data_IF_548986389166
#
_entry.id   IF_548986389166
#
_cell.length_a   1.000
_cell.length_b   1.000
_cell.length_c   1.000
_cell.angle_alpha   90.00
_cell.angle_beta   90.00
_cell.angle_gamma   90.00
#
_symmetry.space_group_name_H-M   'P 1'
#
loop_
_entity.id
_entity.type
_entity.pdbx_description
1 polymer ?
#
# COMPACT_ATOMS: atom_id res chain seq x y z
N UNK A 1 -51.90 -4.23 -32.16
CA UNK A 1 -50.83 -5.04 -30.88
C UNK A 1 -49.73 -5.33 -30.67
N UNK A 2 -49.55 -4.49 -29.85
CA UNK A 2 -48.14 -3.90 -29.70
C UNK A 2 -47.31 -4.44 -28.06
N UNK A 3 -46.71 -5.77 -28.18
CA UNK A 3 -46.59 -6.03 -27.28
C UNK A 3 -44.99 -5.38 -26.73
N UNK A 4 -45.35 -4.71 -25.10
CA UNK A 4 -44.38 -3.79 -24.05
C UNK A 4 -43.60 -5.09 -23.83
N UNK A 5 -42.27 -4.99 -24.20
CA UNK A 5 -41.31 -6.34 -23.47
C UNK A 5 -40.99 -4.89 -21.73
N UNK A 6 -41.22 -5.57 -21.21
CA UNK A 6 -41.07 -5.32 -19.79
C UNK A 6 -39.44 -5.72 -19.35
N UNK A 7 -38.48 -4.45 -19.64
CA UNK A 7 -37.10 -4.42 -18.64
C UNK A 7 -37.12 -5.15 -17.38
N UNK A 8 -36.66 -6.37 -16.92
CA UNK A 8 -36.45 -6.34 -15.83
C UNK A 8 -35.45 -5.43 -14.68
N UNK A 9 -35.48 -4.94 -14.01
CA UNK A 9 -34.33 -4.16 -13.17
C UNK A 9 -33.34 -5.24 -12.76
N UNK A 10 -32.20 -4.84 -13.60
CA UNK A 10 -30.91 -4.98 -12.92
C UNK A 10 -30.68 -5.60 -11.37
N UNK A 11 -30.99 -5.89 -10.62
CA UNK A 11 -30.62 -6.26 -9.31
C UNK A 11 -29.76 -5.65 -8.67
N UNK A 12 -29.51 -4.52 -8.19
CA UNK A 12 -28.49 -3.60 -7.63
C UNK A 12 -27.86 -4.79 -6.62
N UNK A 13 -26.75 -5.19 -6.74
CA UNK A 13 -26.12 -6.06 -5.91
C UNK A 13 -25.60 -5.07 -4.55
N UNK A 14 -26.25 -5.43 -4.40
CA UNK A 14 -26.14 -4.69 -2.75
C UNK A 14 -24.78 -5.71 -2.43
N UNK A 15 -23.58 -4.95 -1.84
CA UNK A 15 -22.46 -5.69 -1.14
C UNK A 15 -22.67 -6.44 0.14
N UNK A 16 -23.20 -7.93 0.12
CA UNK A 16 -23.21 -8.29 1.02
C UNK A 16 -22.01 -8.70 1.79
N UNK A 17 -21.60 -7.70 2.72
CA UNK A 17 -20.72 -8.60 3.31
C UNK A 17 -21.05 -9.56 4.45
N UNK A 18 -21.83 -10.10 4.69
CA UNK A 18 -22.30 -11.24 5.39
C UNK A 18 -21.72 -12.64 4.81
N UNK A 19 -21.09 -12.42 3.77
CA UNK A 19 -21.07 -13.61 3.07
C UNK A 19 -19.44 -13.90 3.32
N UNK A 20 -18.40 -13.04 3.42
CA UNK A 20 -17.71 -12.39 4.08
C UNK A 20 -16.94 -13.48 5.44
N UNK A 21 -18.06 -13.52 6.25
CA UNK A 21 -17.70 -13.94 7.75
C UNK A 21 -18.84 -15.16 8.11
N UNK A 22 -19.59 -15.31 6.92
CA UNK A 22 -20.53 -16.60 7.31
C UNK A 22 -20.65 -18.10 7.17
N UNK A 23 -20.11 -18.81 8.18
CA UNK A 23 -19.58 -19.83 8.22
C UNK A 23 -17.37 -19.99 7.94
N UNK A 24 -16.38 -20.51 8.54
CA UNK A 24 -15.54 -20.68 8.34
C UNK A 24 -15.61 -21.96 7.13
N UNK A 25 -15.74 -22.12 6.51
CA UNK A 25 -15.80 -22.97 5.20
C UNK A 25 -14.29 -22.02 4.39
N UNK A 26 -13.42 -22.76 4.14
CA UNK A 26 -12.00 -22.22 3.45
C UNK A 26 -12.56 -21.30 2.28
N UNK A 27 -12.72 -20.37 1.87
CA UNK A 27 -13.22 -18.96 1.08
C UNK A 27 -12.55 -19.99 -0.32
N UNK A 28 -13.74 -19.67 -1.34
CA UNK A 28 -13.41 -20.14 -2.61
C UNK A 28 -11.76 -20.31 -3.31
N UNK A 29 -11.68 -18.86 -3.45
CA UNK A 29 -9.91 -18.92 -3.61
C UNK A 29 -9.09 -19.59 -3.18
N UNK A 30 -8.85 -20.32 -2.07
CA UNK A 30 -8.17 -21.06 -1.15
C UNK A 30 -7.88 -22.50 -1.95
N UNK A 31 -9.08 -22.58 -2.39
CA UNK A 31 -9.69 -24.46 -2.66
C UNK A 31 -8.99 -24.43 -3.77
N UNK A 32 -8.55 -23.66 -4.65
CA UNK A 32 -7.40 -23.51 -5.85
C UNK A 32 -6.16 -23.65 -5.33
N UNK A 33 -5.44 -24.57 -5.73
CA UNK A 33 -4.16 -24.90 -5.68
C UNK A 33 -3.03 -23.65 -5.99
N UNK A 34 -3.17 -23.25 -6.93
CA UNK A 34 -2.31 -22.58 -7.58
C UNK A 34 -2.53 -21.01 -6.76
N UNK A 35 -3.30 -20.75 -6.73
CA UNK A 35 -3.72 -19.55 -5.89
C UNK A 35 -3.03 -20.01 -4.35
N UNK A 36 -3.46 -20.47 -3.93
CA UNK A 36 -2.83 -21.11 -2.38
C UNK A 36 -1.08 -21.13 -2.56
N UNK A 37 -0.47 -21.68 -3.28
CA UNK A 37 0.58 -21.40 -3.60
C UNK A 37 1.29 -20.40 -3.78
N UNK A 38 0.64 -19.20 -4.78
CA UNK A 38 1.20 -17.73 -4.72
C UNK A 38 0.77 -17.22 -3.52
N UNK A 39 -0.29 -17.05 -2.90
CA UNK A 39 -0.57 -16.43 -1.90
C UNK A 39 0.22 -16.78 -0.49
N UNK A 40 0.76 -18.23 -0.69
CA UNK A 40 2.30 -18.52 0.73
C UNK A 40 3.37 -18.22 -0.12
N UNK A 41 3.22 -17.55 -1.35
CA UNK A 41 4.64 -17.08 -1.82
C UNK A 41 4.86 -15.92 -1.58
N UNK A 42 3.87 -15.09 -1.62
CA UNK A 42 3.44 -13.32 -1.45
C UNK A 42 3.51 -13.11 0.29
N UNK A 43 2.74 -14.11 1.03
CA UNK A 43 2.87 -13.74 2.54
C UNK A 43 4.71 -13.58 2.73
N UNK A 44 5.58 -14.27 1.85
CA UNK A 44 6.70 -14.61 2.54
C UNK A 44 7.45 -13.36 1.40
N UNK A 45 7.00 -12.64 0.51
CA UNK A 45 7.81 -11.53 0.22
C UNK A 45 7.18 -10.51 0.73
N UNK A 46 6.38 -10.03 1.62
CA UNK A 46 5.39 -9.26 1.75
C UNK A 46 6.51 -9.12 3.41
N UNK A 47 6.46 -10.48 3.76
CA UNK A 47 7.28 -10.42 5.38
C UNK A 47 8.46 -9.97 5.08
N UNK A 48 9.27 -10.74 4.08
CA UNK A 48 10.94 -10.58 3.79
C UNK A 48 10.74 -8.65 3.69
N UNK A 49 9.97 -8.42 3.06
CA UNK A 49 9.87 -6.46 2.60
C UNK A 49 9.39 -5.70 3.78
N UNK A 50 8.89 -6.58 4.90
CA UNK A 50 8.94 -5.57 5.89
C UNK A 50 10.05 -5.87 7.06
N UNK A 51 10.35 -6.79 7.49
CA UNK A 51 11.62 -7.28 7.94
C UNK A 51 12.83 -5.75 7.41
N UNK A 52 13.15 -6.20 5.98
CA UNK A 52 14.32 -5.12 5.25
C UNK A 52 14.07 -3.87 5.47
N UNK A 53 12.51 -3.42 5.35
CA UNK A 53 12.23 -2.13 6.23
C UNK A 53 12.92 -1.96 7.05
N UNK A 54 12.21 -2.35 8.14
CA UNK A 54 12.67 -2.30 9.41
C UNK A 54 14.39 -2.06 10.06
N UNK A 55 14.83 -3.45 9.17
CA UNK A 55 16.31 -3.54 9.50
C UNK A 55 16.68 -2.43 8.77
N UNK A 56 16.51 -1.93 7.28
CA UNK A 56 17.30 -0.53 6.35
C UNK A 56 16.94 0.66 7.63
N UNK A 57 15.87 0.75 8.11
CA UNK A 57 15.53 1.78 9.21
C UNK A 57 16.25 2.08 10.38
N UNK A 58 16.64 0.75 10.88
CA UNK A 58 17.48 0.35 11.67
C UNK A 58 18.94 0.98 11.57
N UNK A 59 19.06 0.31 10.61
CA UNK A 59 20.82 0.61 10.50
C UNK A 59 21.24 2.02 9.83
N UNK A 60 20.11 2.39 9.44
CA UNK A 60 20.66 4.23 9.14
C UNK A 60 20.48 4.88 10.61
N UNK A 61 19.34 4.62 11.50
CA UNK A 61 19.14 5.36 12.38
C UNK A 61 20.32 5.44 13.20
N UNK A 62 20.91 3.80 14.05
CA UNK A 62 22.49 3.68 14.72
C UNK A 62 23.15 3.99 13.86
N UNK A 63 23.81 4.32 12.92
CA UNK A 63 24.88 4.91 12.29
C UNK A 63 24.96 6.34 12.31
N UNK A 64 23.61 6.84 12.26
CA UNK A 64 23.68 8.14 12.27
C UNK A 64 22.59 9.11 12.98
N UNK A 65 22.25 8.87 14.01
CA UNK A 65 21.31 9.29 14.30
C UNK A 65 20.38 10.65 13.93
N UNK A 66 20.18 10.19 12.94
CA UNK A 66 19.73 11.79 11.99
C UNK A 66 18.39 11.50 11.04
N UNK A 67 17.65 12.13 11.49
CA UNK A 67 15.71 12.02 11.08
C UNK A 67 16.16 12.51 9.43
N UNK A 68 16.67 13.57 9.23
CA UNK A 68 17.25 13.73 7.79
C UNK A 68 17.12 11.85 6.90
N UNK A 69 17.82 11.68 7.30
CA UNK A 69 18.41 10.23 6.57
C UNK A 69 18.05 9.07 6.93
N UNK A 70 17.19 8.86 7.89
CA UNK A 70 16.05 7.62 8.03
C UNK A 70 15.10 8.05 7.05
N UNK A 71 14.49 9.54 7.27
CA UNK A 71 13.23 9.77 6.68
C UNK A 71 13.69 9.69 4.72
N UNK A 72 15.00 10.46 4.20
CA UNK A 72 15.78 10.24 2.73
C UNK A 72 15.72 8.46 2.95
N UNK A 73 15.80 7.40 3.43
CA UNK A 73 15.66 6.45 2.97
C UNK A 73 14.60 6.01 2.69
N UNK A 74 13.31 6.88 3.46
CA UNK A 74 11.84 6.26 3.12
C UNK A 74 11.99 5.98 1.42
N UNK A 75 12.44 8.30 1.35
CA UNK A 75 12.37 8.74 -0.01
C UNK A 75 12.69 8.10 -1.28
N UNK A 76 14.26 7.10 -0.65
CA UNK A 76 15.08 6.83 -1.90
C UNK A 76 14.64 5.18 -2.14
N UNK A 77 13.85 4.61 -1.24
CA UNK A 77 13.00 3.35 -1.58
C UNK A 77 11.89 3.35 -2.45
N UNK A 78 11.18 4.51 -2.17
CA UNK A 78 10.04 4.45 -2.55
C UNK A 78 9.73 5.85 -3.87
N UNK A 79 10.80 6.41 -4.33
CA UNK A 79 10.68 7.24 -5.49
C UNK A 79 10.52 6.92 -6.67
N UNK A 80 11.42 5.19 -6.91
CA UNK A 80 12.01 4.55 -7.81
C UNK A 80 10.65 3.90 -8.51
N UNK A 81 8.98 4.24 -7.21
CA UNK A 81 7.43 3.21 -7.56
C UNK A 81 7.55 4.11 -8.80
N UNK A 82 6.85 5.82 -8.84
CA UNK A 82 6.55 6.89 -9.72
C UNK A 82 7.30 6.44 -10.99
N UNK A 83 8.63 5.90 -11.20
CA UNK A 83 9.20 5.87 -12.92
C UNK A 83 8.86 4.45 -12.95
N UNK A 84 9.64 3.56 -12.18
CA UNK A 84 9.87 1.76 -12.45
C UNK A 84 7.95 1.69 -12.26
N UNK A 85 6.90 2.21 -11.91
CA UNK A 85 5.83 1.23 -11.22
C UNK A 85 4.60 0.96 -13.06
N UNK A 86 4.82 2.36 -13.62
CA UNK A 86 4.08 2.47 -15.10
C UNK A 86 4.41 1.74 -16.13
N UNK A 87 6.37 1.45 -15.84
CA UNK A 87 6.89 0.74 -16.73
C UNK A 87 6.70 -0.61 -16.31
N UNK A 88 6.74 -0.86 -15.79
CA UNK A 88 6.59 -2.30 -14.62
C UNK A 88 4.81 -2.93 -15.14
N UNK A 89 4.06 -1.83 -14.83
CA UNK A 89 2.72 -2.13 -15.28
C UNK A 89 2.89 -2.56 -16.95
N UNK A 90 3.21 -1.93 -17.66
CA UNK A 90 3.25 -1.68 -18.84
C UNK A 90 3.99 -3.18 -19.22
N UNK A 91 4.92 -3.53 -18.54
CA UNK A 91 5.65 -4.88 -18.50
C UNK A 91 5.00 -5.88 -18.38
N UNK A 92 4.36 -6.00 -17.39
CA UNK A 92 3.60 -6.97 -17.10
C UNK A 92 2.50 -7.83 -17.95
N UNK A 93 1.52 -6.52 -18.67
CA UNK A 93 0.61 -6.78 -19.31
C UNK A 93 0.92 -7.38 -20.53
N UNK A 94 2.67 -7.65 -20.93
CA UNK A 94 2.75 -8.14 -22.01
C UNK A 94 3.61 -9.54 -22.27
N UNK A 95 4.14 -10.06 -20.73
CA UNK A 95 5.27 -10.91 -20.53
C UNK A 95 4.02 -12.10 -19.41
N UNK A 96 4.24 -13.24 -19.33
CA UNK A 96 3.92 -14.01 -18.09
C UNK A 96 4.35 -13.72 -17.10
N UNK A 97 2.91 -13.32 -16.10
CA UNK A 97 2.68 -12.37 -15.16
C UNK A 97 3.68 -13.55 -13.90
N UNK A 98 3.31 -14.68 -13.60
CA UNK A 98 4.56 -15.60 -12.93
C UNK A 98 5.93 -15.32 -13.23
N UNK A 99 6.48 -15.53 -14.31
CA UNK A 99 7.63 -15.25 -14.78
C UNK A 99 8.14 -14.16 -14.04
N UNK A 100 7.22 -13.24 -14.82
CA UNK A 100 7.62 -11.52 -14.03
C UNK A 100 7.86 -11.40 -12.75
N UNK A 101 6.55 -11.98 -12.09
CA UNK A 101 7.17 -12.30 -10.91
C UNK A 101 8.15 -12.32 -9.96
N UNK A 102 8.36 -13.89 -10.61
CA UNK A 102 9.78 -14.80 -10.03
C UNK A 102 10.84 -13.98 -10.73
N UNK A 103 10.92 -12.87 -11.53
CA UNK A 103 12.27 -11.92 -12.27
C UNK A 103 12.37 -10.74 -11.08
N UNK A 104 11.39 -10.41 -11.45
CA UNK A 104 11.85 -9.26 -10.24
C UNK A 104 12.10 -9.40 -8.74
N UNK A 105 11.34 -10.52 -8.08
CA UNK A 105 11.51 -11.69 -6.97
C UNK A 105 12.97 -11.71 -6.81
N UNK A 106 13.65 -12.44 -7.59
CA UNK A 106 14.78 -12.67 -7.74
C UNK A 106 16.42 -11.48 -7.84
N UNK A 107 15.37 -10.43 -8.54
CA UNK A 107 16.77 -8.64 -8.18
C UNK A 107 16.40 -9.13 -7.15
N UNK A 108 14.90 -9.14 -6.28
CA UNK A 108 15.43 -8.71 -4.88
C UNK A 108 16.04 -9.72 -3.85
N UNK A 109 16.33 -10.67 -4.03
CA UNK A 109 17.17 -11.75 -3.43
C UNK A 109 18.65 -11.31 -3.91
N UNK A 110 18.77 -10.95 -5.17
CA UNK A 110 20.04 -9.93 -5.28
C UNK A 110 20.02 -9.39 -4.37
N UNK A 111 19.36 -8.16 -4.21
CA UNK A 111 19.58 -6.87 -3.33
C UNK A 111 20.03 -7.56 -2.51
N UNK A 112 19.11 -8.16 -1.68
CA UNK A 112 19.15 -8.37 -0.39
C UNK A 112 20.46 -8.90 0.33
N UNK A 113 20.75 -10.09 -0.65
CA UNK A 113 22.29 -10.64 -0.58
C UNK A 113 23.52 -9.23 -0.64
N UNK A 114 23.60 -8.67 -1.59
CA UNK A 114 24.14 -7.29 -1.99
C UNK A 114 24.52 -6.26 -0.93
N UNK A 115 23.16 -6.58 0.17
CA UNK A 115 22.75 -5.63 1.29
C UNK A 115 23.82 -6.10 2.33
N UNK A 116 22.95 -7.19 2.43
CA UNK A 116 24.04 -8.24 3.65
C UNK A 116 25.28 -8.41 3.58
N UNK A 117 26.09 -8.13 1.77
CA UNK A 117 27.68 -8.61 1.82
C UNK A 117 28.09 -6.86 2.07
N UNK A 118 27.33 -5.41 1.38
CA UNK A 118 28.04 -4.55 1.48
C UNK A 118 28.32 -4.04 3.00
N UNK A 119 27.18 -4.25 4.07
CA UNK A 119 27.04 -4.16 5.38
C UNK A 119 28.29 -4.73 6.31
N UNK A 120 28.22 -6.54 5.20
CA UNK A 120 29.80 -7.28 5.83
C UNK A 120 31.05 -6.78 5.84
N UNK A 121 30.97 -6.00 4.41
CA UNK A 121 32.49 -5.04 3.70
C UNK A 121 32.60 -4.09 4.34
N UNK A 122 31.99 -3.11 4.15
CA UNK A 122 32.24 -1.59 4.25
C UNK A 122 31.26 -1.39 5.53
N UNK A 123 30.78 -1.93 6.53
CA UNK A 123 29.72 -1.56 7.36
C UNK A 123 28.45 -0.18 6.75
N UNK A 124 28.50 0.01 8.02
CA UNK A 124 27.16 0.91 7.35
C UNK A 124 27.54 2.22 6.31
N UNK A 125 27.71 1.77 5.64
CA UNK A 125 28.00 2.51 4.36
C UNK A 125 26.30 3.25 3.66
N UNK A 126 25.94 4.47 3.80
CA UNK A 126 25.15 4.92 3.59
C UNK A 126 24.79 5.36 1.75
N UNK A 127 26.01 5.24 1.25
CA UNK A 127 25.86 5.10 0.31
C UNK A 127 25.59 3.88 -0.80
N UNK A 128 26.06 3.18 -0.08
CA UNK A 128 26.02 1.36 -0.79
C UNK A 128 24.31 1.36 -0.28
N UNK A 129 23.65 1.38 1.24
CA UNK A 129 22.63 1.52 1.65
C UNK A 129 21.86 1.61 0.74
N UNK A 130 21.53 3.41 0.48
CA UNK A 130 20.40 4.15 -0.25
C UNK A 130 20.72 3.75 -1.90
N UNK A 131 21.80 3.18 -2.16
CA UNK A 131 21.93 2.81 -4.11
C UNK A 131 21.40 1.28 -4.13
N UNK A 132 21.41 0.38 -3.27
CA UNK A 132 20.90 -1.36 -3.14
C UNK A 132 19.39 -0.44 -2.31
N UNK A 133 19.08 0.03 -1.85
CA UNK A 133 17.53 0.02 -1.09
C UNK A 133 16.59 1.00 -2.86
N UNK A 134 17.38 1.80 -3.25
CA UNK A 134 16.56 2.40 -4.52
C UNK A 134 16.21 1.23 -5.58
N UNK A 135 17.61 0.52 -6.03
CA UNK A 135 17.32 -0.90 -6.83
C UNK A 135 16.32 -1.51 -6.46
N UNK A 136 15.83 -1.74 -5.26
CA UNK A 136 15.40 -2.96 -4.50
C UNK A 136 13.75 -2.06 -4.88
N UNK A 137 13.66 -1.07 -4.64
CA UNK A 137 12.32 -0.47 -5.00
C UNK A 137 11.95 -0.54 -6.45
N UNK A 138 12.92 -0.16 -7.41
CA UNK A 138 12.50 -0.72 -8.74
C UNK A 138 11.83 -1.90 -8.81
N UNK A 139 12.28 -3.10 -8.87
CA UNK A 139 11.97 -4.08 -8.60
C UNK A 139 10.43 -4.02 -7.35
N UNK A 140 10.76 -3.37 -6.53
CA UNK A 140 9.38 -3.78 -5.60
C UNK A 140 8.18 -3.25 -6.47
N UNK A 141 8.12 -2.32 -7.09
CA UNK A 141 7.64 -1.53 -7.66
C UNK A 141 6.24 -2.29 -8.80
N UNK A 142 7.18 -2.84 -9.96
CA UNK A 142 6.73 -3.92 -10.76
C UNK A 142 5.68 -5.57 -10.19
N UNK A 143 5.69 -5.46 -8.81
CA UNK A 143 4.96 -6.87 -8.10
C UNK A 143 3.71 -6.23 -8.19
N UNK A 144 3.21 -5.34 -7.55
CA UNK A 144 1.67 -4.82 -7.28
C UNK A 144 1.08 -5.21 -8.44
N UNK A 145 1.28 -4.86 -9.88
CA UNK A 145 0.18 -4.66 -11.07
C UNK A 145 0.40 -5.76 -11.73
N UNK A 146 1.48 -6.78 -11.81
CA UNK A 146 1.22 -8.12 -12.25
C UNK A 146 0.95 -9.24 -11.51
N UNK A 147 0.90 -8.94 -10.01
CA UNK A 147 -0.23 -9.85 -9.09
C UNK A 147 -2.00 -9.10 -8.78
N UNK A 148 -1.94 -8.32 -9.54
CA UNK A 148 -3.30 -8.24 -9.85
C UNK A 148 -4.48 -8.93 -10.83
N UNK A 149 -2.77 -8.93 -12.29
CA UNK A 149 -3.29 -9.43 -13.29
C UNK A 149 -3.61 -11.05 -13.06
N UNK A 150 -2.30 -11.27 -12.48
CA UNK A 150 -2.83 -12.94 -12.02
C UNK A 150 -3.48 -13.13 -11.49
N UNK A 151 -4.35 -12.54 -10.64
CA UNK A 151 -5.66 -12.65 -9.45
C UNK A 151 -6.52 -13.41 -10.55
N UNK A 152 -6.13 -12.08 -11.57
CA UNK A 152 -7.66 -11.44 -12.35
C UNK A 152 -7.67 -13.28 -13.55
N UNK A 153 -6.40 -13.88 -13.82
CA UNK A 153 -6.66 -14.70 -14.69
C UNK A 153 -6.73 -16.56 -13.47
N UNK A 154 -6.30 -16.45 -12.81
CA UNK A 154 -5.90 -17.47 -11.62
C UNK A 154 -8.06 -17.98 -11.58
N UNK A 155 -8.21 -17.01 -10.90
CA UNK A 155 -9.33 -17.32 -9.78
C UNK A 155 -10.64 -16.65 -10.92
N UNK A 156 -12.04 -17.43 -11.02
CA UNK A 156 -13.17 -16.85 -11.00
C UNK A 156 -13.53 -15.72 -10.66
N UNK A 157 -13.88 -14.94 -11.40
CA UNK A 157 -14.88 -13.41 -10.95
C UNK A 157 -15.41 -13.45 -9.70
N UNK A 158 -16.06 -14.21 -9.69
CA UNK A 158 -16.97 -14.27 -8.58
C UNK A 158 -16.25 -14.77 -7.14
N UNK A 159 -14.65 -14.78 -7.19
CA UNK A 159 -13.97 -14.93 -6.36
C UNK A 159 -13.06 -14.57 -6.25
N UNK A 160 -12.87 -13.26 -7.15
CA UNK A 160 -11.74 -12.36 -7.67
C UNK A 160 -11.59 -11.49 -5.78
N UNK A 161 -12.85 -10.78 -5.54
CA UNK A 161 -13.10 -10.30 -4.52
C UNK A 161 -12.40 -10.77 -3.19
N UNK A 162 -12.38 -12.33 -3.23
CA UNK A 162 -12.17 -12.93 -1.95
C UNK A 162 -10.18 -13.02 -2.17
N UNK A 163 -9.98 -13.18 -3.13
CA UNK A 163 -8.78 -13.32 -3.33
C UNK A 163 -7.75 -12.20 -3.19
N UNK A 164 -8.34 -10.73 -3.54
CA UNK A 164 -7.69 -9.44 -2.98
C UNK A 164 -7.54 -9.35 -1.97
N UNK A 165 -9.01 -9.69 -0.48
CA UNK A 165 -8.81 -9.95 0.27
C UNK A 165 -8.17 -10.57 0.99
N UNK A 166 -7.39 -12.00 0.55
CA UNK A 166 -6.58 -12.64 0.93
C UNK A 166 -4.84 -11.91 0.74
N UNK A 167 -4.79 -11.31 -0.39
CA UNK A 167 -3.75 -10.43 -0.58
C UNK A 167 -3.52 -9.45 0.67
N UNK A 168 -4.77 -8.57 1.00
CA UNK A 168 -4.97 -7.53 2.00
C UNK A 168 -4.21 -8.32 3.29
N UNK A 169 -5.10 -9.36 3.44
CA UNK A 169 -4.47 -10.27 4.60
C UNK A 169 -3.26 -10.44 4.69
N UNK A 170 -2.70 -10.85 3.56
CA UNK A 170 -1.23 -11.13 3.79
C UNK A 170 -0.03 -9.92 4.22
N UNK A 171 -0.55 -8.68 3.27
CA UNK A 171 -0.16 -7.97 2.98
C UNK A 171 0.30 -7.27 4.72
N UNK A 172 -0.99 -7.17 5.60
CA UNK A 172 -1.21 -6.78 6.92
C UNK A 172 -0.90 -7.38 7.64
N UNK A 173 -0.62 -8.80 7.65
CA UNK A 173 -0.17 -9.96 8.80
C UNK A 173 1.49 -9.65 8.48
N UNK A 174 1.71 -9.47 7.32
CA UNK A 174 3.48 -9.18 7.54
C UNK A 174 3.74 -7.82 7.60
N UNK A 175 2.75 -6.64 8.00
CA UNK A 175 3.14 -5.53 8.23
C UNK A 175 3.46 -5.38 10.08
N UNK A 176 2.35 -6.23 10.67
CA UNK A 176 2.69 -6.72 12.15
C UNK A 176 3.52 -7.78 12.62
N UNK A 177 4.03 -8.93 11.59
CA UNK A 177 4.67 -9.53 12.06
C UNK A 177 6.49 -9.50 11.43
N UNK A 178 6.52 -8.98 10.44
CA UNK A 178 8.30 -8.42 9.80
C UNK A 178 8.80 -7.52 10.57
N UNK A 179 8.30 -6.77 11.57
CA UNK A 179 8.48 -5.90 12.05
C UNK A 179 9.00 -6.28 13.76
N UNK A 180 8.15 -7.29 14.00
CA UNK A 180 8.57 -8.07 15.50
C UNK A 180 9.85 -8.74 14.99
N UNK A 181 9.98 -9.37 14.20
CA UNK A 181 10.77 -10.37 13.87
C UNK A 181 12.12 -9.95 13.83
N UNK A 182 11.81 -8.90 12.86
CA UNK A 182 13.02 -7.60 12.88
C UNK A 182 13.77 -6.95 14.16
N UNK A 183 13.03 -6.71 14.86
CA UNK A 183 12.79 -6.02 16.55
C UNK A 183 13.30 -7.11 17.33
N UNK A 184 12.83 -8.04 17.54
CA UNK A 184 13.16 -9.17 18.28
C UNK A 184 14.58 -9.75 18.21
N UNK A 185 15.16 -9.96 17.05
CA UNK A 185 16.23 -10.97 16.32
C UNK A 185 17.30 -9.39 16.35
N UNK A 186 17.07 -8.57 16.06
CA UNK A 186 18.03 -7.68 15.93
C UNK A 186 19.52 -7.20 16.96
N UNK A 187 19.08 -7.40 18.76
CA UNK A 187 20.05 -7.62 18.95
C UNK A 187 20.74 -8.85 19.66
N UNK A 188 20.23 -9.87 18.60
CA UNK A 188 21.27 -11.10 18.96
C UNK A 188 21.94 -11.44 17.62
N UNK A 189 21.21 -10.54 15.94
CA UNK A 189 21.77 -11.02 14.89
C UNK A 189 21.79 -9.57 14.80
N UNK A 190 23.54 -9.77 13.59
CA UNK A 190 23.76 -9.00 12.95
C UNK A 190 22.52 -8.56 11.89
N UNK A 191 22.93 -7.34 11.27
CA UNK A 191 22.01 -6.86 10.17
C UNK A 191 22.25 -7.36 9.39
N UNK A 192 23.89 -7.21 8.35
CA UNK A 192 24.11 -8.40 7.44
C UNK A 192 23.33 -9.71 7.30
N UNK A 193 23.52 -10.31 8.40
CA UNK A 193 22.59 -11.88 8.60
C UNK A 193 20.89 -12.14 8.33
N UNK A 194 20.39 -10.69 8.87
CA UNK A 194 19.13 -10.49 9.24
C UNK A 194 18.94 -10.37 7.31
N UNK A 195 19.69 -9.65 6.29
CA UNK A 195 19.10 -9.46 5.41
C UNK A 195 19.72 -10.77 4.48
N UNK A 196 20.88 -12.14 4.80
CA UNK A 196 20.62 -13.15 4.48
C UNK A 196 19.68 -13.54 4.43
N UNK A 197 18.65 -13.48 5.96
CA UNK A 197 17.27 -14.21 6.00
C UNK A 197 16.55 -13.92 5.12
N UNK A 198 16.64 -12.45 4.66
CA UNK A 198 15.41 -11.62 4.07
C UNK A 198 15.58 -12.35 2.35
N UNK A 199 16.86 -13.00 1.97
CA UNK A 199 17.12 -13.32 0.89
C UNK A 199 17.36 -14.44 0.60
N UNK A 200 17.17 -15.61 1.70
CA UNK A 200 16.43 -16.42 1.57
C UNK A 200 15.47 -17.03 1.56
N UNK A 201 14.37 -16.23 2.49
CA UNK A 201 13.01 -16.00 2.69
C UNK A 201 12.32 -15.77 1.09
N UNK A 202 13.10 -14.58 0.22
CA UNK A 202 12.29 -14.42 -1.57
C UNK A 202 13.13 -15.84 -2.07
N UNK A 203 13.84 -16.32 -1.77
CA UNK A 203 14.37 -17.46 -2.83
C UNK A 203 13.39 -18.74 -2.39
N UNK A 204 13.21 -18.98 -1.09
CA UNK A 204 11.75 -19.89 -0.76
C UNK A 204 10.15 -19.16 -1.74
N UNK A 205 10.20 -17.88 -1.96
CA UNK A 205 9.25 -17.35 -2.46
C UNK A 205 9.00 -17.43 -4.27
N UNK A 206 10.18 -17.61 -4.58
CA UNK A 206 10.91 -17.80 -5.72
C UNK A 206 10.13 -19.56 -6.54
N UNK A 207 10.71 -20.33 -5.26
CA UNK A 207 11.23 -22.01 -5.40
C UNK A 207 9.38 -22.09 -5.20
N UNK A 208 8.63 -21.42 -4.24
CA UNK A 208 6.94 -21.79 -4.16
C UNK A 208 6.66 -21.71 -5.59
N UNK A 209 6.84 -20.57 -6.11
CA UNK A 209 6.21 -20.36 -7.36
C UNK A 209 6.84 -21.34 -8.85
N UNK A 210 7.89 -22.14 -8.56
CA UNK A 210 8.34 -22.87 -9.60
C UNK A 210 7.21 -24.34 -9.50
N UNK A 211 6.83 -24.47 -8.06
CA UNK A 211 5.74 -25.36 -8.53
C UNK A 211 4.41 -24.79 -8.78
N UNK A 212 3.76 -24.02 -9.43
CA UNK A 212 3.05 -23.19 -10.02
C UNK A 212 2.77 -23.77 -11.67
N UNK A 213 1.70 -24.55 -11.93
CA UNK A 213 2.27 -25.21 -13.01
C UNK A 213 2.01 -24.48 -14.21
N UNK A 214 2.35 -23.71 -15.10
CA UNK A 214 2.24 -22.70 -15.98
C UNK A 214 1.33 -23.17 -17.24
N UNK A 215 0.92 -24.26 -16.96
CA UNK A 215 -0.77 -24.87 -17.88
C UNK A 215 -1.61 -23.75 -17.35
N UNK A 216 -2.08 -22.64 -16.41
CA UNK A 216 -2.97 -22.12 -15.54
C UNK A 216 -2.54 -20.59 -16.68
N UNK A 217 -1.52 -20.37 -16.93
CA UNK A 217 -1.12 -19.15 -17.57
C UNK A 217 -1.03 -19.59 -18.78
N UNK A 218 -1.03 -20.55 -19.51
CA UNK A 218 -0.98 -20.97 -21.00
C UNK A 218 -2.08 -20.90 -21.38
N UNK A 219 -3.21 -21.82 -20.16
CA UNK A 219 -4.68 -21.35 -20.66
C UNK A 219 -5.44 -20.36 -20.65
N UNK A 220 -5.14 -19.50 -19.82
CA UNK A 220 -5.92 -17.96 -19.95
C UNK A 220 -5.40 -16.97 -21.01
N UNK A 221 -4.34 -17.12 -21.42
CA UNK A 221 -3.33 -16.61 -22.56
C UNK A 221 -4.37 -17.76 -23.95
N UNK A 222 -4.22 -18.22 -24.17
CA UNK A 222 -5.21 -19.17 -25.42
C UNK A 222 -6.72 -18.74 -25.35
N UNK A 223 -7.25 -18.61 -24.13
CA UNK A 223 -8.87 -17.39 -23.83
C UNK A 223 -8.97 -16.73 -24.06
N UNK A 224 -7.59 -15.47 -23.91
CA UNK A 224 -7.60 -14.23 -24.19
C UNK A 224 -7.15 -14.02 -25.69
N UNK A 225 -6.24 -14.89 -26.06
CA UNK A 225 -6.07 -15.15 -27.65
C UNK A 225 -7.43 -15.08 -28.76
N UNK A 226 -7.95 -16.32 -27.80
CA UNK A 226 -9.05 -16.58 -28.90
C UNK A 226 -10.21 -15.27 -28.45
N UNK A 227 -10.62 -14.69 -27.67
CA UNK A 227 -11.43 -13.03 -27.34
C UNK A 227 -10.81 -11.90 -27.77
N UNK A 228 -9.20 -11.45 -28.63
CA UNK A 228 -8.82 -10.63 -28.99
C UNK A 228 -9.46 -10.93 -30.59
N UNK A 229 -9.32 -12.16 -30.78
CA UNK A 229 -9.59 -12.50 -32.39
C UNK A 229 -10.97 -11.95 -33.15
N UNK A 230 -11.77 -11.15 -32.09
CA UNK A 230 -13.16 -10.63 -32.22
C UNK A 230 -13.78 -8.98 -31.72
N UNK A 231 -12.59 -8.36 -31.56
CA UNK A 231 -12.60 -7.16 -30.98
C UNK A 231 -11.89 -6.37 -31.98
N UNK A 232 -12.58 -5.64 -32.69
CA UNK A 232 -12.04 -4.56 -33.49
C UNK A 232 -10.46 -3.74 -32.80
N UNK A 233 -9.96 -3.83 -33.77
CA UNK A 233 -8.20 -3.03 -33.55
C UNK A 233 -8.54 -1.65 -32.66
N UNK A 234 -9.21 -1.08 -31.30
CA UNK A 234 -9.20 -0.12 -31.36
C UNK A 234 -7.41 0.11 -30.79
N UNK A 235 -7.02 0.72 -31.11
CA UNK A 235 -5.99 2.22 -30.93
C UNK A 235 -5.53 1.85 -29.22
N UNK A 236 -5.08 1.38 -28.47
CA UNK A 236 -5.06 1.57 -27.47
C UNK A 236 -4.57 3.54 -27.49
N UNK A 237 -4.93 3.93 -26.77
CA UNK A 237 -4.56 5.38 -26.41
C UNK A 237 -2.63 5.76 -25.68
N UNK A 238 -2.06 6.31 -26.39
CA UNK A 238 -0.79 6.64 -25.61
C UNK A 238 -1.34 6.60 -24.31
N UNK A 239 -0.02 6.29 -23.70
CA UNK A 239 0.13 5.86 -21.93
C UNK A 239 -0.54 7.93 -21.52
N UNK A 240 0.22 8.90 -22.41
CA UNK A 240 0.02 10.41 -22.17
C UNK A 240 -1.26 10.71 -22.24
N UNK A 241 -1.80 10.41 -23.45
CA UNK A 241 -3.15 10.56 -23.89
C UNK A 241 -3.87 9.98 -22.88
N UNK A 242 -3.76 8.64 -22.31
CA UNK A 242 -4.77 7.75 -21.66
C UNK A 242 -4.79 9.24 -20.09
N UNK A 243 -3.67 9.90 -19.59
CA UNK A 243 -3.46 10.18 -18.38
C UNK A 243 -3.98 11.31 -18.94
N UNK A 244 -3.66 12.00 -19.98
CA UNK A 244 -4.34 13.85 -19.82
C UNK A 244 -5.69 13.70 -19.74
N UNK A 245 -6.72 12.62 -20.62
CA UNK A 245 -8.39 11.82 -20.81
C UNK A 245 -8.13 11.96 -19.45
N UNK A 246 -7.66 10.84 -18.60
CA UNK A 246 -8.27 10.76 -17.37
C UNK A 246 -8.35 12.14 -16.23
N UNK A 247 -6.84 13.09 -16.80
CA UNK A 247 -7.03 14.20 -15.60
C UNK A 247 -8.53 15.25 -16.17
N UNK A 248 -8.71 15.68 -17.79
CA UNK A 248 -9.91 15.89 -18.22
C UNK A 248 -11.12 15.62 -17.80
N UNK A 249 -11.29 13.94 -17.45
CA UNK A 249 -12.51 14.01 -16.62
C UNK A 249 -12.50 14.24 -15.22
N UNK A 250 -11.58 14.04 -14.53
CA UNK A 250 -11.17 14.22 -13.02
C UNK A 250 -11.55 15.55 -13.07
N UNK A 251 -11.04 16.53 -13.95
CA UNK A 251 -11.37 18.46 -13.88
C UNK A 251 -12.95 18.66 -14.26
N UNK A 252 -13.29 17.73 -14.68
CA UNK A 252 -15.39 17.89 -15.20
C UNK A 252 -15.86 17.73 -13.87
N UNK A 253 -15.54 16.97 -12.65
CA UNK A 253 -16.34 16.25 -11.86
C UNK A 253 -15.87 16.62 -10.26
N UNK A 254 -16.43 17.89 -9.84
CA UNK A 254 -15.78 18.09 -8.73
C UNK A 254 -15.35 16.96 -7.25
N UNK A 255 -16.31 16.45 -7.46
CA UNK A 255 -16.30 15.09 -6.44
C UNK A 255 -14.95 14.30 -6.61
N UNK A 256 -14.15 14.08 -7.83
CA UNK A 256 -13.01 13.25 -7.85
C UNK A 256 -12.42 14.72 -7.83
N UNK A 257 -12.14 15.69 -7.66
CA UNK A 257 -10.87 16.78 -7.48
C UNK A 257 -10.94 17.03 -5.95
N UNK A 258 -12.07 16.74 -5.58
CA UNK A 258 -11.57 16.51 -3.93
C UNK A 258 -11.70 15.16 -3.22
N UNK A 259 -11.88 14.33 -3.89
CA UNK A 259 -11.32 13.12 -3.30
C UNK A 259 -9.43 13.16 -3.97
N UNK A 260 -8.99 14.14 -4.54
CA UNK A 260 -7.65 14.13 -5.03
C UNK A 260 -6.74 15.09 -4.38
N UNK A 261 -8.08 15.85 -3.80
CA UNK A 261 -7.16 17.06 -2.85
C UNK A 261 -7.16 16.43 -1.39
N UNK A 262 -7.70 15.43 -1.22
CA UNK A 262 -8.14 14.80 0.32
C UNK A 262 -6.78 13.71 0.46
N UNK A 263 -6.96 13.45 -0.55
CA UNK A 263 -5.30 12.13 -0.81
C UNK A 263 -3.88 13.24 -0.79
N UNK A 264 -4.04 14.18 -1.54
CA UNK A 264 -2.70 14.87 -1.76
C UNK A 264 -2.39 15.32 0.05
N UNK A 265 -3.63 15.85 0.40
CA UNK A 265 -3.19 16.32 1.67
C UNK A 265 -2.74 15.38 2.56
N UNK A 266 -3.62 14.01 2.79
CA UNK A 266 -3.32 13.00 3.41
C UNK A 266 -2.13 12.57 3.37
N UNK A 267 -1.44 12.21 2.10
CA UNK A 267 -0.13 11.27 1.62
C UNK A 267 1.12 12.95 2.52
N UNK A 268 0.94 13.92 1.78
CA UNK A 268 1.69 14.83 2.62
C UNK A 268 2.06 15.64 4.17
N UNK A 269 0.93 14.86 4.99
CA UNK A 269 0.83 15.63 6.21
C UNK A 269 0.42 14.32 6.98
N UNK A 270 -0.38 13.47 7.04
CA UNK A 270 -1.16 12.35 7.66
C UNK A 270 -0.30 11.24 8.33
N UNK A 271 0.15 10.83 7.36
CA UNK A 271 1.11 9.97 7.69
C UNK A 271 2.45 9.97 7.78
N UNK A 272 2.84 11.48 7.81
CA UNK A 272 4.60 12.12 7.82
C UNK A 272 5.39 11.06 9.25
N UNK A 273 4.47 11.24 10.27
CA UNK A 273 5.58 9.87 11.35
C UNK A 273 5.66 8.81 11.13
N UNK A 274 5.00 7.80 10.20
CA UNK A 274 5.72 6.79 9.70
C UNK A 274 7.60 7.06 9.61
N UNK A 275 7.60 8.18 9.02
CA UNK A 275 9.09 8.44 8.34
C UNK A 275 10.05 8.37 9.83
N UNK A 276 9.35 9.25 11.10
CA UNK A 276 10.00 8.96 12.14
C UNK A 276 10.18 7.87 13.16
N UNK A 277 9.04 6.79 12.58
CA UNK A 277 9.01 5.69 13.99
C UNK A 277 10.92 5.07 14.34
N UNK A 278 11.44 5.20 13.67
CA UNK A 278 12.82 4.85 13.88
C UNK A 278 13.32 6.06 15.18
N UNK A 279 13.16 7.50 14.66
CA UNK A 279 13.74 8.23 15.61
C UNK A 279 13.04 8.44 16.84
N UNK A 280 12.01 8.14 16.86
CA UNK A 280 11.16 7.97 17.72
C UNK A 280 11.34 6.39 18.83
N UNK A 281 11.60 5.20 18.16
CA UNK A 281 12.32 4.18 18.92
C UNK A 281 13.79 4.70 19.43
N UNK A 282 14.46 5.27 18.97
CA UNK A 282 15.65 5.64 19.66
C UNK A 282 16.29 6.70 20.22
N UNK A 283 15.37 8.04 20.00
CA UNK A 283 15.85 9.40 20.43
C UNK A 283 14.74 9.58 21.61
N UNK A 284 13.57 9.54 21.41
CA UNK A 284 12.31 10.06 22.11
C UNK A 284 11.98 8.74 23.21
N UNK A 285 12.44 7.54 23.00
CA UNK A 285 11.71 6.58 23.78
C UNK A 285 12.98 6.07 24.42
N UNK A 286 14.49 6.45 24.11
CA UNK A 286 15.76 5.42 24.68
C UNK A 286 15.57 4.31 24.24
N UNK A 287 14.78 3.34 23.55
CA UNK A 287 14.14 2.22 23.42
C UNK A 287 15.47 1.71 22.25
N UNK A 288 15.64 0.31 21.72
CA UNK A 288 16.62 -0.17 21.20
C UNK A 288 15.49 -0.83 19.47
N UNK A 289 15.88 -1.61 18.75
CA UNK A 289 15.18 -2.25 17.98
C UNK A 289 14.14 -2.69 18.07
N UNK A 290 14.13 -3.62 19.47
CA UNK A 290 12.59 -4.47 19.37
C UNK A 290 11.62 -3.11 19.58
N UNK A 291 11.66 -1.96 20.34
CA UNK A 291 11.16 -0.80 20.69
C UNK A 291 10.22 -0.25 18.65
N UNK A 292 11.36 -0.34 17.99
CA UNK A 292 10.94 -0.08 16.68
C UNK A 292 10.21 -0.99 15.89
N UNK A 293 10.12 -2.33 16.42
CA UNK A 293 9.56 -3.15 15.52
C UNK A 293 7.90 -4.01 16.42
N UNK A 294 8.38 -3.44 18.05
CA UNK A 294 6.39 -2.50 18.64
C UNK A 294 6.07 -1.84 17.65
N UNK A 295 6.09 -0.74 17.67
CA UNK A 295 5.86 0.61 17.26
C UNK A 295 5.62 0.56 15.62
N UNK A 296 5.95 -0.28 14.63
CA UNK A 296 5.57 -0.92 13.89
C UNK A 296 4.32 -1.63 13.52
N UNK A 297 4.76 -2.04 14.99
CA UNK A 297 3.24 -3.56 15.03
C UNK A 297 2.11 -2.85 15.59
N UNK A 298 2.67 -2.22 16.01
CA UNK A 298 1.05 -1.51 16.54
C UNK A 298 0.34 -1.03 15.83
N UNK A 299 1.21 0.13 14.81
CA UNK A 299 0.24 0.58 13.76
C UNK A 299 -0.32 -0.15 12.49
N UNK A 300 0.58 -1.80 12.60
CA UNK A 300 0.08 -3.13 11.53
C UNK A 300 -1.72 -3.38 12.18
N UNK A 301 -1.01 -3.73 13.42
CA UNK A 301 -2.02 -4.09 13.98
C UNK A 301 -4.04 -3.23 14.12
N UNK A 302 -3.39 -2.03 14.84
CA UNK A 302 -4.50 -0.85 14.07
C UNK A 302 -5.01 -0.84 13.14
N UNK A 303 -4.12 -1.29 11.98
CA UNK A 303 -4.45 -1.46 9.96
C UNK A 303 -5.63 -2.43 10.41
N UNK A 304 -5.36 -3.74 10.49
CA UNK A 304 -5.90 -4.61 11.06
C UNK A 304 -7.42 -4.58 11.63
N UNK A 305 -7.46 -4.08 12.88
CA UNK A 305 -9.01 -3.79 13.31
C UNK A 305 -9.37 -2.74 12.91
N UNK A 306 -8.78 -1.74 12.06
CA UNK A 306 -9.93 -0.59 11.47
C UNK A 306 -10.38 -1.49 9.94
N UNK A 307 -9.30 -2.36 9.51
CA UNK A 307 -10.22 -3.11 8.34
C UNK A 307 -11.15 -4.32 8.77
N UNK A 308 -11.12 -4.66 9.93
CA UNK A 308 -12.42 -5.36 10.19
C UNK A 308 -13.72 -4.49 10.81
N UNK A 309 -13.65 -3.25 11.20
CA UNK A 309 -14.41 -3.09 11.67
C UNK A 309 -15.20 -1.96 10.75
N UNK A 310 -14.38 -1.48 9.47
CA UNK A 310 -14.85 -1.48 8.28
C UNK A 310 -15.88 -2.13 7.58
N UNK A 311 -15.32 -3.26 7.42
CA UNK A 311 -15.98 -4.18 6.96
C UNK A 311 -17.21 -4.92 7.73
N UNK A 312 -16.68 -5.19 8.79
CA UNK A 312 -18.22 -5.73 9.34
C UNK A 312 -18.81 -5.08 10.00
N UNK A 313 -18.46 -3.68 10.05
CA UNK A 313 -19.85 -3.03 11.31
C UNK A 313 -19.58 -1.30 10.42
N UNK A 314 -19.07 -1.20 9.67
CA UNK A 314 -19.05 0.80 9.94
C UNK A 314 -19.64 0.80 8.61
N UNK A 315 -19.48 -0.66 7.54
CA UNK A 315 -19.43 -0.14 6.00
C UNK A 315 -20.97 0.36 5.59
N UNK A 316 -21.66 -0.78 5.95
CA UNK A 316 -23.31 -0.95 5.84
C UNK A 316 -23.58 1.00 6.20
N UNK A 317 -22.87 1.75 6.85
CA UNK A 317 -23.46 2.31 7.73
C UNK A 317 -22.75 4.12 7.22
N UNK A 318 -22.09 3.86 5.90
CA UNK A 318 -21.80 5.12 5.57
C UNK A 318 -22.19 5.13 4.33
N UNK A 319 -22.56 6.29 4.78
CA UNK A 319 -23.72 7.10 3.48
C UNK A 319 -23.15 8.46 2.62
N UNK A 320 -21.80 8.46 3.14
CA UNK A 320 -21.26 9.32 2.49
C UNK A 320 -19.74 9.07 2.58
N UNK A 321 -19.61 8.30 1.29
CA UNK A 321 -18.13 7.91 1.42
C UNK A 321 -17.16 8.99 1.87
N UNK A 322 -17.19 10.63 0.75
CA UNK A 322 -16.27 11.55 0.91
C UNK A 322 -15.86 12.26 2.51
N UNK A 323 -17.56 12.25 3.05
CA UNK A 323 -17.45 12.64 4.54
C UNK A 323 -17.01 11.64 5.54
N UNK A 324 -16.56 10.31 5.36
CA UNK A 324 -15.89 9.05 5.89
C UNK A 324 -14.33 9.47 5.50
N UNK A 325 -14.06 9.78 4.19
CA UNK A 325 -12.66 9.78 3.70
C UNK A 325 -12.36 11.26 4.91
N UNK A 326 -12.71 12.44 4.60
CA UNK A 326 -12.71 13.68 5.57
C UNK A 326 -12.35 13.52 6.85
N UNK A 327 -12.94 12.53 7.47
CA UNK A 327 -13.41 12.18 9.04
C UNK A 327 -11.91 11.47 8.92
N UNK A 328 -11.61 10.36 8.34
CA UNK A 328 -10.41 9.51 8.81
C UNK A 328 -9.12 10.29 8.74
N UNK A 329 -9.21 10.81 7.83
CA UNK A 329 -7.82 11.88 7.38
C UNK A 329 -7.46 13.03 8.41
N UNK A 330 -9.31 13.89 8.82
CA UNK A 330 -8.86 14.78 10.31
C UNK A 330 -8.08 13.97 11.32
N UNK A 331 -8.94 12.82 11.62
CA UNK A 331 -8.72 12.09 12.85
C UNK A 331 -7.09 11.72 12.70
N UNK A 332 -6.86 10.90 12.06
CA UNK A 332 -5.23 10.62 11.62
C UNK A 332 -4.24 12.04 11.54
N UNK A 333 -4.61 13.44 11.59
CA UNK A 333 -3.56 14.51 11.76
C UNK A 333 -3.89 14.94 13.54
N UNK A 334 -5.40 14.94 13.73
CA UNK A 334 -5.58 15.09 15.34
C UNK A 334 -4.64 14.39 16.43
N UNK A 335 -4.84 12.81 16.04
CA UNK A 335 -3.76 11.77 16.98
C UNK A 335 -2.58 11.72 16.87
N UNK A 336 -2.09 13.28 15.42
CA UNK A 336 -0.78 13.39 14.96
C UNK A 336 -0.25 13.94 15.94
N UNK A 337 -1.43 14.96 17.00
CA UNK A 337 -0.67 15.81 17.64
C UNK A 337 -0.09 15.32 18.87
N UNK A 338 -0.69 14.26 19.84
CA UNK A 338 -0.76 13.88 20.73
C UNK A 338 0.48 12.95 20.85
N UNK A 339 0.91 12.29 19.54
CA UNK A 339 1.73 11.29 19.19
C UNK A 339 2.88 12.02 19.20
N UNK A 340 3.08 13.74 18.68
CA UNK A 340 4.54 14.37 18.42
C UNK A 340 4.53 14.54 20.09
N UNK A 341 3.74 14.68 20.69
CA UNK A 341 4.11 15.46 22.29
C UNK A 341 4.50 13.57 23.00
N UNK A 342 4.34 12.52 22.57
CA UNK A 342 4.71 11.66 23.58
C UNK A 342 6.09 11.08 23.55
N UNK A 343 5.84 11.23 24.80
CA UNK A 343 7.24 10.65 25.47
C UNK A 343 7.63 9.11 26.18
N UNK A 344 6.67 8.51 25.98
CA UNK A 344 6.57 6.95 26.63
C UNK A 344 5.80 6.01 25.82
N UNK A 345 6.30 5.16 26.02
CA UNK A 345 6.16 4.01 24.74
C UNK A 345 4.43 3.25 24.67
N UNK A 346 3.91 3.19 26.07
CA UNK A 346 2.64 2.76 26.15
C UNK A 346 1.50 3.74 25.41
N UNK A 347 1.95 5.32 25.65
CA UNK A 347 1.12 6.00 25.11
C UNK A 347 1.48 6.08 23.57
N UNK A 348 2.83 6.17 23.19
CA UNK A 348 3.32 6.26 21.23
C UNK A 348 2.67 5.24 21.08
N UNK A 349 2.65 4.02 21.40
CA UNK A 349 1.81 2.24 20.70
C UNK A 349 0.09 2.47 20.87
N UNK A 350 -0.39 3.43 21.63
CA UNK A 350 -1.79 3.13 21.70
C UNK A 350 -2.29 4.44 20.88
N UNK A 351 -1.41 5.27 20.67
CA UNK A 351 -1.30 6.33 18.99
C UNK A 351 -1.19 5.97 18.02
N UNK A 352 -0.01 5.25 17.82
CA UNK A 352 0.24 4.27 16.48
C UNK A 352 -1.19 3.27 16.34
N UNK A 353 -1.50 2.64 16.79
CA UNK A 353 -2.59 1.85 17.26
C UNK A 353 -3.87 2.56 16.67
N UNK A 354 -4.06 3.75 16.93
CA UNK A 354 -5.33 4.49 16.74
C UNK A 354 -5.42 5.02 15.76
N UNK A 355 -4.21 5.25 14.92
CA UNK A 355 -3.61 5.91 13.68
C UNK A 355 -3.86 4.82 13.06
N UNK A 356 -3.16 3.52 13.05
CA UNK A 356 -3.80 2.84 12.46
C UNK A 356 -5.00 2.66 11.68
N UNK A 357 -5.95 2.16 12.88
CA UNK A 357 -7.26 2.11 12.34
C UNK A 357 -7.85 3.19 11.85
N UNK A 358 -7.26 4.72 12.09
CA UNK A 358 -7.92 5.84 10.99
C UNK A 358 -7.07 5.75 9.62
N UNK A 359 -5.91 5.18 9.44
CA UNK A 359 -5.30 4.73 8.15
C UNK A 359 -6.23 3.67 7.34
N UNK A 360 -6.37 2.57 7.75
CA UNK A 360 -7.50 1.47 7.04
C UNK A 360 -8.66 2.27 6.32
N UNK A 361 -9.50 2.83 7.29
CA UNK A 361 -10.38 3.92 6.55
C UNK A 361 -10.18 4.64 5.22
N UNK A 362 -9.07 5.22 5.64
CA UNK A 362 -8.83 6.05 4.77
C UNK A 362 -8.54 5.23 3.34
N UNK A 363 -7.77 4.09 3.81
CA UNK A 363 -7.19 3.45 2.23
C UNK A 363 -8.41 2.96 2.01
N UNK A 364 -9.63 2.21 2.20
CA UNK A 364 -11.13 2.00 1.96
C UNK A 364 -11.51 3.27 1.39
N UNK A 365 -11.37 4.36 1.62
CA UNK A 365 -12.72 5.06 1.77
C UNK A 365 -12.04 6.13 0.19
N UNK A 366 -10.55 6.07 0.10
CA UNK A 366 -10.23 6.89 -1.02
C UNK A 366 -10.46 6.29 -2.29
N UNK A 367 -10.82 5.03 -2.81
CA UNK A 367 -10.65 4.24 -3.67
C UNK A 367 -12.74 4.23 -3.63
N UNK A 368 -13.10 3.90 -2.43
CA UNK A 368 -14.54 3.81 -2.83
C UNK A 368 -15.22 5.32 -3.28
N UNK A 369 -14.70 6.32 -2.80
CA UNK A 369 -15.04 7.71 -3.42
C UNK A 369 -15.00 7.72 -5.01
N UNK A 370 -13.74 7.51 -5.74
CA UNK A 370 -13.33 7.49 -6.88
C UNK A 370 -14.02 6.63 -7.63
N UNK A 371 -14.37 5.31 -7.28
CA UNK A 371 -15.20 4.54 -7.67
C UNK A 371 -16.61 4.60 -8.10
N UNK A 372 -17.46 5.14 -7.22
CA UNK A 372 -18.58 5.01 -7.09
C UNK A 372 -18.66 6.98 -7.85
N UNK A 373 -17.83 7.69 -7.95
CA UNK A 373 -18.39 8.98 -8.91
C UNK A 373 -17.65 8.79 -10.24
N UNK A 374 -17.49 8.00 -10.53
CA UNK A 374 -16.60 7.63 -11.99
C UNK A 374 -17.37 6.76 -12.93
N UNK A 375 -17.67 7.12 -14.18
CA UNK A 375 -17.86 5.85 -14.76
C UNK A 375 -16.93 4.75 -15.28
N UNK A 376 -17.93 3.38 -15.39
CA UNK A 376 -17.17 2.60 -15.31
C UNK A 376 -15.84 2.05 -16.52
N UNK A 377 -15.96 2.99 -17.40
CA UNK A 377 -15.14 3.04 -18.57
C UNK A 377 -13.88 3.81 -18.33
N UNK A 378 -13.79 4.75 -17.31
CA UNK A 378 -12.69 5.89 -17.14
C UNK A 378 -12.36 5.75 -15.33
N UNK A 379 -13.29 4.38 -14.76
CA UNK A 379 -12.41 3.97 -13.52
C UNK A 379 -10.94 3.68 -13.20
N UNK A 380 -10.23 2.74 -14.52
CA UNK A 380 -8.79 2.54 -14.26
C UNK A 380 -8.06 3.90 -14.36
N UNK A 381 -8.39 4.40 -15.24
CA UNK A 381 -7.41 5.81 -15.62
C UNK A 381 -7.72 7.01 -14.38
N UNK A 382 -8.73 6.73 -13.88
CA UNK A 382 -8.78 7.60 -12.34
C UNK A 382 -7.90 6.96 -11.30
N UNK A 383 -7.99 5.37 -11.00
CA UNK A 383 -6.95 4.58 -10.37
C UNK A 383 -5.50 4.93 -10.54
N UNK A 384 -5.55 4.69 -11.86
CA UNK A 384 -4.12 5.22 -12.30
C UNK A 384 -3.53 6.92 -11.47
N UNK A 385 -4.17 7.85 -11.82
CA UNK A 385 -4.51 8.68 -11.68
C UNK A 385 -3.81 8.97 -10.10
N UNK A 386 -4.74 8.55 -9.66
CA UNK A 386 -4.77 8.30 -7.79
C UNK A 386 -3.56 8.08 -7.46
N UNK A 387 -2.82 6.93 -7.67
CA UNK A 387 -1.85 6.10 -7.51
C UNK A 387 -0.61 7.55 -7.79
N UNK A 388 -0.55 8.20 -8.75
CA UNK A 388 0.25 9.32 -8.67
C UNK A 388 0.61 10.16 -7.90
N UNK A 389 -0.86 10.98 -7.35
CA UNK A 389 -1.05 11.16 -6.16
C UNK A 389 0.17 10.69 -4.62
N UNK A 390 0.25 9.69 -4.82
CA UNK A 390 0.78 8.80 -3.31
C UNK A 390 2.93 9.12 -3.59
N UNK A 391 3.06 10.09 -4.67
CA UNK A 391 4.50 10.71 -4.26
C UNK A 391 4.08 11.60 -3.54
N UNK A 392 3.16 12.35 -2.81
CA UNK A 392 3.05 12.74 -1.83
C UNK A 392 4.01 12.62 -0.57
N UNK A 393 3.67 11.42 -0.57
CA UNK A 393 4.26 10.58 0.38
C UNK A 393 6.10 10.15 1.00
N UNK A 394 6.44 9.94 -0.21
CA UNK A 394 8.10 9.87 0.21
C UNK A 394 8.58 11.40 0.29
N UNK A 395 8.03 12.08 -0.79
CA UNK A 395 8.34 13.51 -0.58
C UNK A 395 8.08 14.56 0.69
N UNK A 396 6.66 14.17 1.43
CA UNK A 396 6.41 14.37 2.69
C UNK A 396 8.03 13.68 3.59
N UNK A 397 8.44 13.06 3.59
CA UNK A 397 9.50 11.68 4.09
C UNK A 397 10.69 13.14 4.27
N UNK A 398 11.02 13.51 3.25
CA UNK A 398 11.84 14.84 3.18
C UNK A 398 12.07 15.59 3.57
N UNK A 399 10.35 16.36 3.62
CA UNK A 399 9.96 17.54 4.78
C UNK A 399 10.12 17.57 5.96
N UNK A 400 9.52 16.17 6.90
CA UNK A 400 9.32 15.61 7.87
C UNK A 400 10.50 15.59 8.69
N UNK A 401 11.68 14.51 7.54
CA UNK A 401 12.87 14.94 8.18
C UNK A 401 13.90 15.84 8.35
N UNK A 402 13.79 16.66 7.58
CA UNK A 402 14.35 17.92 7.40
C UNK A 402 13.92 19.22 8.66
N UNK A 403 12.61 19.04 8.40
CA UNK A 403 12.36 19.36 10.16
C UNK A 403 12.69 19.37 11.77
N UNK A 404 12.66 17.81 11.29
CA UNK A 404 13.29 16.94 12.78
C UNK A 404 14.58 17.27 13.09
N UNK A 405 15.60 17.47 11.77
CA UNK A 405 16.94 17.23 11.71
C UNK A 405 17.11 19.03 12.27
N UNK A 406 16.07 19.65 12.03
CA UNK A 406 16.54 21.21 12.98
C UNK A 406 15.73 21.25 14.21
N UNK A 407 14.46 21.53 14.59
CA UNK A 407 13.67 21.25 15.28
C UNK A 407 13.34 20.27 16.68
N UNK A 408 13.93 19.07 16.35
CA UNK A 408 13.59 17.74 16.89
C UNK A 408 12.25 17.35 16.26
N UNK A 409 12.27 15.94 16.29
CA UNK A 409 11.24 15.17 15.85
C UNK A 409 9.64 15.15 16.38
N UNK A 410 9.68 15.75 17.60
CA UNK A 410 8.36 15.98 18.26
C UNK A 410 7.82 17.29 17.61
N UNK A 411 8.41 18.49 17.11
CA UNK A 411 7.82 19.25 16.64
C UNK A 411 7.50 19.41 15.08
N UNK A 412 8.49 18.46 14.26
CA UNK A 412 8.38 17.53 13.06
C UNK A 412 6.97 17.05 12.98
N UNK A 413 6.25 16.34 13.93
CA UNK A 413 5.31 15.96 13.73
C UNK A 413 4.14 16.72 14.25
N UNK A 414 4.26 17.67 14.70
CA UNK A 414 3.53 18.26 15.49
C UNK A 414 2.94 19.63 14.42
N UNK A 415 3.52 20.11 14.07
CA UNK A 415 3.77 20.61 12.97
C UNK A 415 3.42 20.46 11.59
N UNK A 416 3.78 19.37 11.06
CA UNK A 416 3.18 18.48 9.48
C UNK A 416 1.00 18.18 9.96
N UNK A 417 1.32 17.81 11.04
CA UNK A 417 -0.07 17.43 12.02
C UNK A 417 -1.28 18.50 11.97
N UNK A 418 -0.08 19.44 12.30
CA UNK A 418 -1.31 21.25 12.36
C UNK A 418 -1.56 21.24 11.14
N UNK A 419 -0.45 21.95 10.49
CA UNK A 419 -0.50 21.79 8.83
C UNK A 419 -1.62 21.57 7.84
N UNK A 420 -1.53 20.12 8.40
CA UNK A 420 -2.50 18.78 7.58
C UNK A 420 -3.47 19.45 8.10
N UNK A 421 -3.99 19.43 9.36
CA UNK A 421 -5.66 19.75 9.95
C UNK A 421 -5.79 21.10 9.15
N UNK A 422 -4.91 21.92 9.16
CA UNK A 422 -5.58 23.21 8.70
C UNK A 422 -5.91 23.02 6.93
N UNK A 423 -5.05 22.34 6.30
CA UNK A 423 -5.15 22.34 4.92
C UNK A 423 -6.59 21.36 4.86
N UNK A 424 -6.61 20.01 5.46
CA UNK A 424 -8.00 19.51 5.47
C UNK A 424 -9.31 20.45 5.75
N UNK A 425 -9.25 21.41 6.95
CA UNK A 425 -10.13 22.30 6.76
C UNK A 425 -10.39 23.20 5.83
N UNK A 426 -9.39 23.29 5.16
CA UNK A 426 -9.48 24.59 3.80
C UNK A 426 -10.18 23.52 2.65
N UNK A 427 -9.59 22.34 2.29
CA UNK A 427 -10.47 21.76 1.32
C UNK A 427 -12.06 21.23 1.81
N UNK A 428 -12.08 21.12 3.02
CA UNK A 428 -13.47 20.70 3.40
C UNK A 428 -14.41 21.97 3.44
N UNK A 429 -13.60 22.91 3.63
CA UNK A 429 -14.72 24.24 3.04
C UNK A 429 -14.55 24.49 1.62
N UNK A 430 -13.68 24.52 0.28
CA UNK A 430 -13.78 24.44 -0.41
C UNK A 430 -14.58 23.85 -1.42
N UNK A 431 -14.59 22.40 -1.11
CA UNK A 431 -15.82 21.11 -1.74
C UNK A 431 -16.00 20.40 -0.51
N UNK A 432 -17.64 21.52 0.06
CA UNK A 432 -18.39 20.95 0.41
C UNK A 432 -19.58 19.77 -0.25
N UNK A 433 -19.11 18.73 -1.10
CA UNK A 433 -20.01 18.08 -1.97
C UNK A 433 -19.46 16.61 -1.50
N UNK A 434 -17.75 16.42 -0.80
CA UNK A 434 -17.90 15.95 0.30
C UNK A 434 -18.37 15.30 1.35
N UNK A 435 -19.13 16.17 2.18
CA UNK A 435 -20.47 16.17 3.21
C UNK A 435 -21.25 15.65 2.44
N UNK A 436 -21.74 15.54 0.94
CA UNK A 436 -23.28 15.37 0.73
C UNK A 436 -23.04 13.61 0.54
N UNK A 437 -24.77 13.25 0.49
CA UNK A 437 -25.02 11.93 0.40
C UNK A 437 -24.50 11.10 -1.23
N UNK A 438 -23.70 10.46 -1.71
CA UNK A 438 -23.35 10.40 -2.60
C UNK A 438 -24.88 9.59 -2.83
N UNK A 439 -25.84 9.59 -4.25
CA UNK A 439 -26.50 9.13 -4.81
C UNK A 439 -25.96 8.58 -5.77
N UNK A 440 -26.11 7.38 -6.30
CA UNK A 440 -25.43 6.28 -7.16
C UNK A 440 -25.84 7.18 -8.39
N UNK A 441 -24.82 7.48 -8.74
CA UNK A 441 -25.01 7.84 -10.56
C UNK A 441 -25.58 6.58 -11.43
N UNK A 442 -26.73 6.35 -11.60
CA UNK A 442 -27.67 5.74 -12.72
C UNK A 442 -26.87 5.68 -14.32
#
# INVERSE_FOLDING_TARGET
>A
MTQNAATAPVDAQTFDSTRLFGKIAMPGALRIAPFRQIWAALLLIHLSRWVEITVVGWVIVEATGSPFLVSLGVFVRLAPFFVAGPIGGAMADRVNQVWFIRVTTMGRVAIAVLLSLALFAFGSNLWAIYTLTAIGGVFASAVIPALRALYADLVPERELTGALGFESIAFTLSLIIGPIIAGVLLPFVAAPVMFMGTAVAYSLAVAAMFFVRSSVADTAKEAKEAQDDDSVQSTRPGLFESIADGFRVARSRPMIIAAFAVIVTAEGFAFTFLHLIPIFATDVLGGGSTTLGMLWSMQGAGELVGAMVIVGWLGKRINSPGKALLIAVSICMILGIPLGLSSTLPLTMFMLFSLGVSASMFGVMQSNVILLSAPAKVRGRLIGIQTMFLIGFPISAVVVGSIASVFGPHVAVVTMSTTGLLSIGVVALKFPQLRQQMVSAE
#
